data_IF_908955114936
#
_entry.id   IF_908955114936
#
_cell.length_a   1.000
_cell.length_b   1.000
_cell.length_c   1.000
_cell.angle_alpha   90.00
_cell.angle_beta   90.00
_cell.angle_gamma   90.00
#
_symmetry.space_group_name_H-M   'P 1'
#
loop_
_entity.id
_entity.type
_entity.pdbx_description
1 polymer ?
#
# COMPACT_ATOMS: atom_id res chain seq x y z
N UNK A 1 3.60 -31.67 21.57
CA UNK A 1 3.00 -30.71 21.42
C UNK A 1 3.76 -29.68 21.68
N UNK A 2 4.63 -29.11 22.73
CA UNK A 2 5.53 -28.59 23.56
C UNK A 2 6.52 -28.00 21.68
N UNK A 3 7.27 -29.07 21.65
CA UNK A 3 8.46 -29.01 20.72
C UNK A 3 8.08 -28.03 19.18
N UNK A 4 7.01 -28.11 19.01
CA UNK A 4 6.12 -27.48 17.75
C UNK A 4 6.00 -25.86 18.12
N UNK A 5 5.28 -25.50 19.25
CA UNK A 5 5.43 -24.13 19.70
C UNK A 5 6.62 -23.35 19.60
N UNK A 6 7.40 -24.49 20.70
CA UNK A 6 8.72 -23.47 20.75
C UNK A 6 9.79 -23.18 19.09
N UNK A 7 9.91 -24.46 18.22
CA UNK A 7 10.06 -24.41 16.88
C UNK A 7 9.49 -23.06 16.32
N UNK A 8 7.87 -22.54 16.26
CA UNK A 8 7.61 -21.80 15.42
C UNK A 8 7.95 -20.61 16.43
N UNK A 9 8.06 -20.55 17.85
CA UNK A 9 8.71 -19.09 18.41
C UNK A 9 9.72 -18.92 17.92
N UNK A 10 10.70 -19.62 17.48
CA UNK A 10 12.20 -19.72 17.38
C UNK A 10 12.35 -19.12 16.02
N UNK A 11 11.58 -19.77 15.16
CA UNK A 11 11.61 -19.02 13.54
C UNK A 11 10.96 -17.48 13.55
N UNK A 12 9.94 -17.62 14.35
CA UNK A 12 9.54 -16.04 14.52
C UNK A 12 10.37 -14.86 15.07
N UNK A 13 11.47 -15.22 15.98
CA UNK A 13 12.28 -14.50 16.46
C UNK A 13 13.54 -13.91 15.28
N UNK A 14 13.28 -15.23 15.30
CA UNK A 14 14.83 -15.17 14.00
C UNK A 14 14.18 -14.61 12.67
N UNK A 15 12.98 -14.39 11.83
CA UNK A 15 12.75 -13.36 11.43
C UNK A 15 12.11 -11.82 11.48
N UNK A 16 11.77 -11.56 13.24
CA UNK A 16 11.89 -10.33 14.14
C UNK A 16 13.02 -10.15 13.85
N UNK A 17 14.30 -10.43 14.06
CA UNK A 17 15.88 -10.03 14.41
C UNK A 17 16.07 -9.58 13.37
N UNK A 18 16.06 -10.20 11.64
CA UNK A 18 16.45 -10.19 10.39
C UNK A 18 15.87 -8.16 10.29
N UNK A 19 14.22 -8.33 10.41
CA UNK A 19 13.63 -7.06 10.24
C UNK A 19 14.09 -5.71 11.43
N UNK A 20 14.63 -6.25 12.87
CA UNK A 20 15.12 -5.25 13.67
C UNK A 20 16.58 -5.02 13.16
N UNK A 21 17.37 -5.41 12.46
CA UNK A 21 18.92 -5.01 11.70
C UNK A 21 18.43 -4.96 11.01
N UNK A 22 17.65 -4.54 9.83
CA UNK A 22 17.20 -3.88 8.68
C UNK A 22 18.24 -4.11 7.74
N UNK A 23 18.33 -3.55 6.61
CA UNK A 23 19.25 -3.31 5.64
C UNK A 23 20.68 -3.24 5.72
N UNK A 24 21.46 -4.46 5.69
CA UNK A 24 23.29 -4.55 5.95
C UNK A 24 23.56 -3.54 4.58
N UNK A 25 23.97 -2.23 4.88
CA UNK A 25 24.65 -1.77 3.48
C UNK A 25 26.22 -2.74 3.19
N UNK A 26 26.24 -3.26 2.04
CA UNK A 26 27.18 -3.74 1.36
C UNK A 26 27.62 -5.47 1.36
N UNK A 27 26.02 -5.88 1.51
CA UNK A 27 25.72 -7.82 1.25
C UNK A 27 24.71 -7.57 -0.12
N UNK A 28 25.58 -8.40 -0.95
CA UNK A 28 24.68 -8.90 -2.10
C UNK A 28 23.10 -8.82 -1.88
N UNK A 29 22.27 -8.21 -2.48
CA UNK A 29 20.96 -9.31 -2.11
C UNK A 29 20.92 -10.21 -1.80
N UNK A 30 20.53 -11.08 -0.86
CA UNK A 30 20.73 -12.84 -0.96
C UNK A 30 20.13 -12.94 -2.29
N UNK A 31 20.70 -13.83 -3.10
CA UNK A 31 19.60 -13.96 -4.20
C UNK A 31 18.89 -15.19 -4.09
N UNK A 32 17.31 -14.87 -3.84
CA UNK A 32 16.90 -16.43 -3.79
C UNK A 32 16.78 -16.91 -4.93
N UNK A 33 17.37 -18.41 -4.33
CA UNK A 33 17.23 -19.48 -5.20
C UNK A 33 16.27 -19.70 -6.65
N UNK A 34 15.59 -18.72 -7.08
CA UNK A 34 15.03 -18.27 -8.11
C UNK A 34 15.11 -17.00 -9.17
N UNK A 35 16.07 -15.79 -8.52
CA UNK A 35 16.46 -14.69 -9.08
C UNK A 35 17.57 -15.21 -9.85
N UNK A 36 16.70 -15.55 -11.67
CA UNK A 36 17.64 -15.17 -12.78
C UNK A 36 17.21 -13.88 -13.59
N UNK A 37 17.62 -12.93 -13.00
CA UNK A 37 17.49 -11.23 -13.35
C UNK A 37 18.17 -10.19 -13.73
N UNK A 38 19.12 -10.62 -15.00
CA UNK A 38 19.60 -9.95 -15.83
C UNK A 38 19.82 -8.41 -15.65
N UNK A 39 21.04 -7.42 -15.28
CA UNK A 39 20.56 -6.36 -14.50
C UNK A 39 21.27 -4.95 -15.66
N UNK A 40 19.84 -5.40 -16.59
CA UNK A 40 19.96 -4.35 -17.99
C UNK A 40 18.81 -3.65 -17.60
N UNK A 41 17.81 -3.61 -16.89
CA UNK A 41 16.63 -2.48 -17.03
C UNK A 41 16.68 -1.03 -15.77
N UNK A 42 18.16 -0.97 -15.45
CA UNK A 42 18.04 -0.02 -14.50
C UNK A 42 18.47 1.09 -14.60
N UNK A 43 18.28 1.95 -15.90
CA UNK A 43 18.03 3.43 -16.29
C UNK A 43 16.98 4.49 -16.58
N UNK A 44 15.67 3.70 -15.94
CA UNK A 44 14.17 4.88 -15.84
C UNK A 44 13.88 5.00 -14.60
N UNK A 45 14.27 5.74 -13.68
CA UNK A 45 13.70 6.18 -12.51
C UNK A 45 12.64 7.56 -13.01
N UNK A 46 12.91 8.13 -13.93
CA UNK A 46 11.84 9.53 -14.18
C UNK A 46 11.26 8.87 -15.57
N UNK A 47 11.15 8.05 -16.28
CA UNK A 47 10.45 7.78 -17.55
C UNK A 47 9.87 6.50 -17.89
N UNK A 48 8.47 6.94 -17.13
CA UNK A 48 7.31 6.21 -17.42
C UNK A 48 6.29 6.15 -18.42
N UNK A 49 7.59 5.92 -19.62
CA UNK A 49 6.55 5.34 -20.80
C UNK A 49 6.72 3.94 -21.10
N UNK A 50 5.44 3.37 -21.05
CA UNK A 50 4.77 2.37 -21.69
C UNK A 50 5.63 1.47 -22.84
N UNK A 51 5.90 0.50 -22.40
CA UNK A 51 6.07 -0.92 -22.84
C UNK A 51 5.05 -0.93 -24.17
N UNK A 52 4.92 -1.31 -25.59
CA UNK A 52 3.73 -1.31 -26.68
C UNK A 52 3.73 -0.52 -28.04
N UNK A 53 4.67 0.18 -28.27
CA UNK A 53 4.44 0.93 -29.43
C UNK A 53 5.45 0.29 -30.27
N UNK A 54 5.17 -0.41 -31.32
CA UNK A 54 6.39 -0.24 -32.65
C UNK A 54 6.63 0.96 -33.35
N UNK A 55 7.79 1.20 -32.81
CA UNK A 55 8.73 2.20 -33.99
C UNK A 55 8.85 2.49 -35.15
N UNK A 56 7.42 2.42 -35.57
CA UNK A 56 7.58 3.28 -36.85
C UNK A 56 6.63 4.52 -37.07
N UNK A 57 7.06 5.63 -36.57
CA UNK A 57 6.54 6.85 -37.46
C UNK A 57 5.67 8.00 -36.57
N UNK A 58 6.13 7.60 -35.35
CA UNK A 58 5.39 8.98 -34.68
C UNK A 58 6.46 9.85 -34.31
N UNK A 59 6.36 11.23 -34.64
CA UNK A 59 6.80 12.73 -34.48
C UNK A 59 7.42 13.32 -33.06
N UNK A 60 8.27 13.07 -32.52
CA UNK A 60 8.76 13.21 -31.48
C UNK A 60 8.68 14.99 -30.72
N UNK A 61 8.33 15.74 -31.70
CA UNK A 61 7.49 17.17 -31.17
C UNK A 61 6.09 16.95 -30.22
N UNK A 62 5.52 15.76 -30.70
CA UNK A 62 4.08 15.70 -30.75
C UNK A 62 3.83 15.04 -29.40
N UNK A 63 4.77 14.36 -29.21
CA UNK A 63 4.59 13.95 -27.32
C UNK A 63 5.21 14.44 -26.38
N UNK A 64 5.89 15.45 -26.95
CA UNK A 64 6.43 16.80 -26.17
C UNK A 64 5.06 18.06 -25.91
N UNK A 65 4.61 18.09 -26.24
CA UNK A 65 2.99 18.19 -26.24
C UNK A 65 1.89 17.98 -25.70
N UNK A 66 1.88 17.30 -25.48
CA UNK A 66 0.71 15.81 -24.84
C UNK A 66 0.94 15.79 -23.63
N UNK A 67 2.49 15.59 -23.17
CA UNK A 67 3.09 15.07 -21.84
C UNK A 67 2.62 16.75 -21.01
N UNK A 68 3.16 17.91 -22.12
CA UNK A 68 3.15 18.92 -21.34
C UNK A 68 1.59 19.63 -20.97
N UNK A 69 0.62 19.36 -22.08
CA UNK A 69 -0.46 19.25 -21.34
C UNK A 69 -1.10 18.62 -20.08
N UNK A 70 -0.34 17.06 -20.27
CA UNK A 70 -0.78 16.38 -19.22
C UNK A 70 -0.37 17.13 -18.14
N UNK A 71 0.45 17.21 -17.73
CA UNK A 71 1.37 17.86 -16.36
C UNK A 71 0.67 19.71 -16.04
N UNK A 72 0.44 20.00 -17.17
CA UNK A 72 -0.62 21.31 -16.34
C UNK A 72 -1.76 20.96 -16.38
N UNK A 73 -2.69 20.02 -17.10
CA UNK A 73 -3.91 19.42 -16.28
C UNK A 73 -3.85 18.81 -14.68
N UNK A 74 -2.69 18.46 -14.32
CA UNK A 74 -2.45 17.16 -13.52
C UNK A 74 -2.01 18.68 -12.33
N UNK A 75 -1.27 19.56 -12.69
CA UNK A 75 -0.59 20.96 -11.71
C UNK A 75 -2.21 21.48 -11.08
N UNK A 76 -3.04 21.82 -12.44
CA UNK A 76 -4.38 22.71 -11.96
C UNK A 76 -5.53 21.44 -11.20
N UNK A 77 -5.28 19.88 -11.69
CA UNK A 77 -5.86 19.17 -10.63
C UNK A 77 -5.36 19.29 -9.03
N UNK A 78 -4.34 19.42 -9.11
CA UNK A 78 -3.83 19.49 -7.64
C UNK A 78 -4.14 21.08 -6.52
N UNK A 79 -3.62 22.06 -7.61
CA UNK A 79 -4.11 23.93 -6.82
C UNK A 79 -5.52 23.34 -6.60
N UNK A 80 -6.21 22.85 -7.19
CA UNK A 80 -7.63 22.59 -6.80
C UNK A 80 -7.88 21.75 -5.75
N UNK A 81 -7.50 20.65 -5.60
CA UNK A 81 -7.38 19.88 -4.39
C UNK A 81 -6.92 21.19 -2.91
N UNK A 82 -5.57 21.65 -3.08
CA UNK A 82 -4.82 21.98 -2.42
C UNK A 82 -6.32 23.19 -1.74
N UNK A 83 -6.63 23.76 -2.66
CA UNK A 83 -7.62 24.80 -2.20
C UNK A 83 -8.83 24.12 -1.28
N UNK A 84 -9.21 22.55 -1.64
CA UNK A 84 -9.96 22.33 -1.22
C UNK A 84 -9.82 21.98 0.43
N UNK A 85 -8.26 21.06 0.54
CA UNK A 85 -7.94 20.85 1.76
C UNK A 85 -7.94 21.99 2.82
N UNK A 86 -7.21 22.95 2.63
CA UNK A 86 -7.59 23.92 3.35
C UNK A 86 -8.77 24.77 4.00
N UNK A 87 -9.99 24.37 3.29
CA UNK A 87 -11.41 24.41 3.97
C UNK A 87 -11.82 23.35 3.68
N UNK A 88 -11.83 22.10 4.56
CA UNK A 88 -12.01 20.79 4.28
C UNK A 88 -13.55 20.73 4.73
N UNK A 89 -14.20 21.45 5.77
CA UNK A 89 -15.15 21.55 6.96
C UNK A 89 -16.24 22.10 5.66
N UNK A 90 -16.22 22.68 4.43
CA UNK A 90 -16.81 23.15 3.82
C UNK A 90 -17.65 22.26 2.77
N UNK A 91 -16.13 21.34 2.30
CA UNK A 91 -16.50 20.70 0.94
C UNK A 91 -17.05 19.07 1.77
N UNK A 92 -16.39 18.59 3.14
CA UNK A 92 -16.64 17.25 3.14
C UNK A 92 -18.20 17.32 3.41
N UNK A 93 -19.04 15.90 2.63
CA UNK A 93 -20.12 15.73 2.25
C UNK A 93 -20.76 16.04 0.79
N UNK A 94 -19.96 17.14 0.54
CA UNK A 94 -20.53 17.69 -0.81
C UNK A 94 -20.01 16.77 -1.96
N UNK A 95 -21.02 16.96 -3.15
CA UNK A 95 -21.34 16.50 -4.19
C UNK A 95 -20.07 17.07 -5.24
N UNK A 96 -19.41 17.79 -4.62
CA UNK A 96 -18.14 18.43 -5.45
C UNK A 96 -17.06 17.90 -5.21
N UNK A 97 -16.74 17.37 -3.87
CA UNK A 97 -15.54 16.80 -3.08
C UNK A 97 -15.68 15.35 -3.74
N UNK A 98 -17.02 14.35 -3.43
CA UNK A 98 -17.21 13.16 -4.33
C UNK A 98 -16.87 13.08 -5.87
N UNK A 99 -17.27 14.09 -6.57
CA UNK A 99 -16.96 13.86 -7.37
C UNK A 99 -15.29 14.42 -8.51
N UNK A 100 -14.65 14.68 -7.35
CA UNK A 100 -13.07 15.21 -7.63
C UNK A 100 -12.45 13.54 -7.70
N UNK A 101 -12.93 13.54 -5.81
CA UNK A 101 -12.34 11.64 -5.73
C UNK A 101 -12.62 10.85 -6.74
N UNK A 102 -13.42 10.74 -7.04
CA UNK A 102 -14.07 9.79 -8.20
C UNK A 102 -12.96 10.06 -9.14
N UNK A 103 -12.59 11.13 -9.71
CA UNK A 103 -11.52 11.80 -11.23
C UNK A 103 -10.45 11.72 -10.89
N UNK A 104 -10.31 11.00 -9.44
CA UNK A 104 -8.67 10.24 -9.01
C UNK A 104 -8.10 11.52 -8.08
N UNK A 105 -7.73 11.86 -6.78
CA UNK A 105 -6.81 12.25 -6.02
C UNK A 105 -5.21 12.15 -6.70
N UNK A 106 -4.90 13.64 -7.05
CA UNK A 106 -3.35 14.03 -7.42
C UNK A 106 -2.59 13.27 -6.44
N UNK A 107 -1.46 12.91 -6.80
CA UNK A 107 -0.42 11.84 -5.95
C UNK A 107 0.16 12.80 -5.35
N UNK A 108 0.34 14.30 -5.31
CA UNK A 108 1.08 15.03 -4.11
C UNK A 108 -0.06 15.45 -3.10
N UNK A 109 -1.18 15.47 -2.87
CA UNK A 109 -1.91 15.09 -2.19
C UNK A 109 -2.83 14.37 -1.32
N UNK A 110 -2.53 13.03 -1.81
CA UNK A 110 -3.25 11.75 -1.69
C UNK A 110 -2.76 11.19 -0.51
N UNK A 111 -1.69 11.49 0.79
CA UNK A 111 -1.32 11.37 1.87
C UNK A 111 -2.45 12.57 3.11
N UNK A 112 -2.39 13.58 2.60
CA UNK A 112 -3.26 14.64 3.45
C UNK A 112 -4.90 14.29 2.90
N UNK A 113 -5.14 13.94 1.84
CA UNK A 113 -6.63 13.48 1.50
C UNK A 113 -7.23 12.21 2.04
N UNK A 114 -6.00 11.16 2.08
CA UNK A 114 -6.78 10.16 2.30
C UNK A 114 -7.41 10.04 4.48
N UNK A 115 -5.93 10.57 5.02
CA UNK A 115 -5.75 10.88 5.94
C UNK A 115 -7.23 11.30 6.76
N UNK A 116 -7.63 12.54 5.90
CA UNK A 116 -9.38 13.23 5.82
C UNK A 116 -9.67 12.25 5.65
N UNK A 117 -10.56 11.59 4.95
CA UNK A 117 -11.25 10.58 4.37
C UNK A 117 -11.69 9.67 5.61
N UNK A 118 -10.56 9.27 6.06
CA UNK A 118 -10.72 7.74 6.79
C UNK A 118 -10.57 8.22 8.15
N UNK A 119 -10.69 9.56 8.07
CA UNK A 119 -10.85 10.25 9.42
C UNK A 119 -9.23 9.59 10.88
N UNK A 120 -8.17 9.60 9.92
CA UNK A 120 -7.08 8.64 10.40
C UNK A 120 -6.63 9.52 12.26
N UNK A 121 -6.24 10.68 12.00
CA UNK A 121 -6.45 11.83 13.17
C UNK A 121 -7.25 11.07 14.25
N UNK A 122 -8.81 10.98 14.13
CA UNK A 122 -9.60 11.41 15.47
C UNK A 122 -9.62 9.51 15.84
N UNK A 123 -9.36 8.43 14.72
CA UNK A 123 -9.01 7.51 14.64
C UNK A 123 -7.58 6.83 15.94
N UNK A 124 -6.57 7.42 15.65
CA UNK A 124 -5.26 7.74 16.14
C UNK A 124 -5.52 8.41 17.57
N UNK A 125 -6.07 9.49 18.01
CA UNK A 125 -6.38 10.10 19.60
C UNK A 125 -6.91 9.10 20.19
N UNK A 126 -8.35 8.27 19.61
CA UNK A 126 -8.75 7.27 20.54
C UNK A 126 -8.36 6.13 20.82
N UNK A 127 -7.10 5.55 19.76
CA UNK A 127 -6.02 5.04 20.32
C UNK A 127 -5.11 5.02 20.07
N UNK A 128 -4.93 6.29 21.11
CA UNK A 128 -3.25 6.10 21.49
C UNK A 128 -2.36 5.07 22.19
N UNK A 129 -1.54 4.92 21.23
CA UNK A 129 -0.33 4.10 21.96
C UNK A 129 -0.71 2.31 21.31
N UNK A 130 -1.81 1.96 21.01
CA UNK A 130 -2.44 0.67 20.49
C UNK A 130 -1.67 -0.11 19.21
N UNK A 131 -1.54 0.97 18.45
CA UNK A 131 -0.54 0.43 17.08
C UNK A 131 0.43 0.18 17.85
N UNK A 132 1.39 0.65 19.10
CA UNK A 132 2.74 0.70 19.31
C UNK A 132 2.90 -0.78 20.22
N UNK A 133 1.63 -1.31 20.79
CA UNK A 133 0.90 -2.70 21.77
C UNK A 133 0.90 -3.87 20.69
N UNK A 134 0.15 -3.56 19.45
CA UNK A 134 0.04 -4.45 18.54
C UNK A 134 1.47 -4.82 17.87
N UNK A 135 2.00 -3.98 17.58
CA UNK A 135 3.66 -4.00 16.54
C UNK A 135 4.44 -4.96 17.98
N UNK A 136 4.36 -4.86 19.04
CA UNK A 136 5.06 -5.62 20.24
C UNK A 136 4.47 -7.13 20.17
N UNK A 137 3.41 -7.03 20.73
CA UNK A 137 2.49 -8.35 20.30
C UNK A 137 2.91 -8.91 19.09
N UNK A 138 2.71 -8.62 17.89
CA UNK A 138 3.23 -9.62 16.59
C UNK A 138 4.34 -9.99 16.59
N UNK A 139 5.54 -9.57 17.12
CA UNK A 139 6.52 -10.01 17.57
C UNK A 139 6.57 -11.67 18.62
N UNK A 140 5.55 -11.59 18.89
CA UNK A 140 5.04 -12.28 19.98
C UNK A 140 4.72 -13.57 19.93
N UNK A 141 3.73 -13.03 19.19
CA UNK A 141 2.48 -14.11 18.97
C UNK A 141 1.47 -14.06 17.57
N UNK A 142 2.28 -13.56 16.51
CA UNK A 142 1.66 -13.32 15.41
C UNK A 142 2.09 -14.92 14.47
N UNK A 143 1.17 -15.37 14.11
CA UNK A 143 0.94 -16.93 13.70
C UNK A 143 1.26 -16.92 11.82
N UNK A 144 0.90 -15.53 11.51
CA UNK A 144 1.59 -15.02 10.20
C UNK A 144 2.61 -14.67 9.60
N UNK A 145 3.25 -14.35 10.29
CA UNK A 145 4.50 -13.95 10.13
C UNK A 145 5.31 -14.68 9.03
N UNK A 146 5.56 -15.44 8.99
CA UNK A 146 6.15 -16.72 7.92
C UNK A 146 5.68 -16.11 6.28
N UNK A 147 4.26 -16.01 6.27
CA UNK A 147 3.78 -15.93 5.44
C UNK A 147 4.11 -14.17 5.19
N UNK A 148 3.78 -13.41 5.80
CA UNK A 148 3.74 -12.27 5.97
C UNK A 148 5.61 -12.18 5.55
N UNK A 149 6.31 -12.26 5.52
CA UNK A 149 7.17 -11.75 5.80
C UNK A 149 7.66 -12.79 3.72
N UNK A 150 7.34 -13.88 3.19
CA UNK A 150 7.32 -14.37 2.35
C UNK A 150 7.03 -13.51 1.17
N UNK A 151 6.17 -12.70 1.73
CA UNK A 151 4.64 -12.09 0.75
C UNK A 151 5.87 -10.69 0.51
N UNK A 152 6.09 -9.89 2.02
CA UNK A 152 7.22 -8.80 1.74
C UNK A 152 8.14 -8.96 0.54
N UNK A 153 8.69 -9.88 0.83
CA UNK A 153 10.00 -10.07 -0.39
C UNK A 153 9.53 -10.02 -1.08
N UNK A 154 8.18 -10.18 -2.16
CA UNK A 154 7.72 -10.51 -2.80
C UNK A 154 7.17 -8.78 -3.84
N UNK A 155 6.79 -7.84 -2.85
CA UNK A 155 6.02 -7.11 -2.70
C UNK A 155 6.97 -5.88 -3.64
N UNK A 156 6.16 -5.57 -4.65
CA UNK A 156 6.72 -4.06 -5.35
C UNK A 156 8.20 -4.34 -5.48
N UNK A 157 8.86 -5.34 -5.73
CA UNK A 157 9.78 -5.63 -6.03
C UNK A 157 11.11 -4.59 -6.94
N UNK A 158 10.41 -3.71 -7.94
CA UNK A 158 10.78 -3.19 -9.18
C UNK A 158 10.13 -1.65 -8.62
N UNK A 159 9.94 -1.11 -7.49
CA UNK A 159 9.95 0.22 -7.05
C UNK A 159 10.79 0.49 -6.06
N UNK A 160 11.55 1.05 -6.31
CA UNK A 160 12.40 2.14 -5.47
C UNK A 160 12.43 2.54 -3.72
N UNK A 161 11.14 2.20 -3.54
CA UNK A 161 10.88 2.09 -2.43
C UNK A 161 11.02 0.79 -1.69
N UNK A 162 10.91 -0.11 -2.45
CA UNK A 162 10.73 -1.65 -1.65
C UNK A 162 11.44 -2.66 -2.40
N UNK A 163 12.20 -2.14 -3.21
CA UNK A 163 13.18 -3.00 -4.11
C UNK A 163 14.40 -3.69 -2.63
N UNK A 164 14.90 -2.74 -1.67
CA UNK A 164 15.55 -3.44 -0.95
C UNK A 164 15.21 -4.52 0.13
N UNK A 165 15.88 -5.23 0.16
CA UNK A 165 15.12 -6.38 1.39
C UNK A 165 15.55 -6.09 2.61
N UNK A 166 14.79 -6.18 3.66
CA UNK A 166 14.78 -5.53 4.61
C UNK A 166 15.34 -3.73 4.90
N UNK A 167 14.56 -3.04 3.80
CA UNK A 167 15.01 -1.88 3.84
C UNK A 167 13.79 -0.72 4.87
N UNK A 168 13.63 0.22 5.18
CA UNK A 168 13.02 0.80 5.75
C UNK A 168 11.31 1.11 5.37
N UNK A 169 10.89 0.71 3.72
CA UNK A 169 9.63 0.66 3.37
C UNK A 169 8.99 -0.94 3.62
N UNK A 170 9.93 -1.94 3.34
CA UNK A 170 9.94 -3.54 3.56
C UNK A 170 9.97 -3.46 5.45
N UNK A 171 10.59 -2.87 6.20
CA UNK A 171 10.43 -3.24 7.20
C UNK A 171 8.97 -2.47 8.12
N UNK A 172 8.47 -1.41 7.51
CA UNK A 172 7.09 -0.48 7.98
C UNK A 172 5.90 -1.49 7.43
N UNK A 173 5.99 -2.16 5.78
CA UNK A 173 5.35 -2.71 5.78
C UNK A 173 5.18 -4.22 6.47
N UNK A 174 6.18 -4.60 7.05
CA UNK A 174 6.02 -6.37 7.89
C UNK A 174 5.32 -5.70 9.42
N UNK A 175 5.94 -4.50 9.62
CA UNK A 175 5.02 -4.34 11.11
C UNK A 175 3.54 -3.54 11.18
N UNK A 176 3.10 -3.16 9.87
CA UNK A 176 1.79 -2.75 9.54
C UNK A 176 0.81 -4.48 9.43
N UNK A 177 1.60 -5.32 8.59
CA UNK A 177 0.79 -6.40 7.84
C UNK A 177 0.70 -7.22 9.54
N UNK A 178 2.24 -7.06 10.06
CA UNK A 178 2.16 -8.41 11.53
C UNK A 178 1.09 -7.54 12.53
N UNK A 179 1.40 -6.05 12.76
CA UNK A 179 0.75 -5.77 13.90
C UNK A 179 -1.12 -5.41 13.41
N UNK A 180 -1.32 -6.11 12.30
CA UNK A 180 -2.80 -6.14 11.46
C UNK A 180 -3.16 -7.52 12.39
N UNK A 181 -2.42 -8.56 11.91
CA UNK A 181 -2.70 -10.37 12.23
C UNK A 181 -3.19 -10.55 13.63
N UNK A 182 -2.75 -9.55 14.74
CA UNK A 182 -2.91 -9.72 15.92
C UNK A 182 -4.04 -8.81 16.46
N UNK A 183 -4.26 -7.52 15.64
CA UNK A 183 -5.56 -6.59 15.81
C UNK A 183 -6.23 -7.39 15.50
N UNK A 184 -6.95 -8.15 14.55
CA UNK A 184 -8.29 -8.68 14.40
C UNK A 184 -7.73 -10.11 13.72
N UNK A 185 -7.84 -10.94 14.86
CA UNK A 185 -7.73 -12.16 14.78
C UNK A 185 -8.58 -12.96 14.43
N UNK A 186 -10.11 -12.43 13.97
CA UNK A 186 -11.17 -12.68 13.32
C UNK A 186 -10.88 -12.91 12.08
N UNK A 187 -9.84 -12.22 11.26
CA UNK A 187 -9.03 -11.78 9.80
C UNK A 187 -7.56 -12.15 9.52
N UNK A 188 -6.89 -12.08 10.75
CA UNK A 188 -5.79 -12.21 10.54
C UNK A 188 -5.12 -11.63 9.41
N UNK A 189 -4.10 -12.29 8.68
CA UNK A 189 -3.23 -11.62 7.55
C UNK A 189 -4.05 -12.98 6.38
N UNK A 190 -4.58 -12.12 5.35
CA UNK A 190 -4.85 -12.49 3.99
C UNK A 190 -4.21 -12.10 3.51
N UNK A 191 -3.78 -12.95 1.91
CA UNK A 191 -3.51 -12.59 0.65
C UNK A 191 -3.85 -11.71 0.01
N UNK A 192 -2.45 -10.55 -0.34
CA UNK A 192 -3.05 -9.36 -1.47
C UNK A 192 -2.96 -8.12 -0.07
N UNK A 193 -2.98 -7.73 1.24
CA UNK A 193 -2.78 -7.20 2.30
C UNK A 193 -2.04 -6.45 2.08
N UNK A 194 -0.56 -7.35 1.50
CA UNK A 194 0.61 -6.41 1.41
C UNK A 194 1.02 -5.71 0.14
N UNK A 195 -0.22 -5.93 -0.79
CA UNK A 195 -0.01 -4.40 -1.83
C UNK A 195 -0.95 -3.36 -0.95
N UNK A 196 -1.83 -3.74 -0.74
CA UNK A 196 -3.12 -3.02 -0.14
C UNK A 196 -1.95 -2.02 1.26
N UNK A 197 -1.59 -2.36 2.10
CA UNK A 197 -0.68 -1.47 2.84
C UNK A 197 0.91 -0.80 1.90
N UNK A 198 1.27 -1.75 0.82
CA UNK A 198 2.98 -0.76 0.20
C UNK A 198 2.05 0.32 -0.40
N UNK A 199 1.01 0.29 -1.06
CA UNK A 199 0.26 1.57 -1.75
C UNK A 199 -0.13 2.92 -0.83
N UNK A 200 -0.07 1.94 0.37
CA UNK A 200 -0.56 3.23 1.40
C UNK A 200 0.81 3.39 2.04
N UNK A 201 1.83 2.48 2.20
CA UNK A 201 3.29 3.21 2.73
C UNK A 201 3.72 4.06 1.77
N UNK A 202 3.22 4.18 0.79
CA UNK A 202 3.66 5.03 -0.62
C UNK A 202 3.56 6.57 -0.18
N UNK A 203 2.19 6.79 0.68
CA UNK A 203 1.57 7.67 1.01
C UNK A 203 1.46 8.65 2.73
N UNK A 204 1.57 7.77 3.33
CA UNK A 204 1.53 7.71 4.56
C UNK A 204 2.72 7.03 5.31
N UNK A 205 2.60 7.59 6.52
CA UNK A 205 3.37 6.95 7.58
C UNK A 205 2.98 5.62 7.73
N UNK A 206 3.90 4.98 9.05
CA UNK A 206 3.51 3.88 9.29
C UNK A 206 2.28 3.17 10.35
N UNK A 207 2.14 4.30 11.27
CA UNK A 207 1.21 4.29 11.93
C UNK A 207 -0.45 4.60 11.03
N UNK A 208 0.27 5.48 10.42
CA UNK A 208 -1.43 6.33 9.72
C UNK A 208 -1.72 4.85 8.86
N UNK A 209 -0.91 4.29 7.97
CA UNK A 209 -0.94 3.12 7.13
C UNK A 209 -2.05 2.13 7.66
N UNK A 210 -1.14 1.51 8.95
CA UNK A 210 -2.06 0.77 10.18
C UNK A 210 -3.69 1.13 10.02
N UNK A 211 -3.77 2.69 10.75
CA UNK A 211 -4.65 2.69 10.94
C UNK A 211 -6.18 3.17 9.31
N UNK A 212 -5.46 3.18 8.34
CA UNK A 212 -5.90 3.16 7.10
C UNK A 212 -6.52 1.72 6.73
N UNK A 213 -5.38 0.82 7.13
CA UNK A 213 -5.68 -0.41 7.00
C UNK A 213 -6.82 -0.70 7.74
N UNK A 214 -6.79 -0.81 8.86
CA UNK A 214 -7.82 -0.63 10.29
C UNK A 214 -9.38 -0.56 9.67
N UNK A 215 -9.43 0.84 9.34
CA UNK A 215 -10.95 1.53 8.73
C UNK A 215 -11.08 0.89 7.62
N UNK A 216 -10.44 0.59 6.38
CA UNK A 216 -10.80 -0.28 5.64
C UNK A 216 -11.10 -1.46 5.33
N UNK A 217 -10.49 -2.15 6.28
CA UNK A 217 -11.52 -4.04 6.85
C UNK A 217 -12.55 -3.73 8.07
N UNK A 218 -12.74 -2.93 8.84
CA UNK A 218 -13.34 -2.73 10.01
C UNK A 218 -15.02 -2.05 9.62
N UNK A 219 -14.48 -0.54 8.97
CA UNK A 219 -15.70 -0.05 9.52
C UNK A 219 -16.41 0.39 8.25
N UNK A 220 -17.68 -0.94 8.94
CA UNK A 220 -19.41 -0.52 8.07
C UNK A 220 -19.31 0.66 6.84
N UNK A 221 -18.96 1.84 6.85
CA UNK A 221 -18.92 2.68 5.98
C UNK A 221 -17.89 2.83 4.73
N UNK A 222 -16.62 2.31 5.33
CA UNK A 222 -15.26 2.13 4.63
C UNK A 222 -14.75 1.19 4.18
N UNK A 223 -15.55 -0.20 5.09
CA UNK A 223 -15.13 -1.77 4.37
C UNK A 223 -15.70 -1.74 2.90
N UNK A 224 -14.47 -2.57 2.50
CA UNK A 224 -14.85 -3.05 1.00
C UNK A 224 -15.91 -4.30 1.32
N UNK A 225 -16.56 -4.12 0.86
CA UNK A 225 -17.61 -5.40 1.30
C UNK A 225 -16.99 -6.75 0.81
N UNK A 226 -16.33 -6.88 2.24
CA UNK A 226 -15.58 -8.13 2.08
C UNK A 226 -16.74 -9.97 2.15
N UNK A 227 -18.06 -9.47 2.71
CA UNK A 227 -19.13 -10.09 2.66
C UNK A 227 -19.68 -10.61 1.26
N UNK A 228 -19.19 -9.52 0.45
CA UNK A 228 -19.58 -10.03 -1.22
C UNK A 228 -18.49 -10.46 -1.84
N UNK A 229 -17.47 -10.23 -1.49
CA UNK A 229 -16.17 -11.26 -1.89
C UNK A 229 -15.65 -12.10 -1.31
N UNK A 230 -16.40 -12.83 -0.77
CA UNK A 230 -15.87 -14.04 0.15
C UNK A 230 -16.92 -15.41 -0.63
N UNK A 231 -17.24 -15.12 -1.67
CA UNK A 231 -17.04 -16.56 -2.30
C UNK A 231 -16.07 -16.89 -2.25
N UNK A 232 -15.57 -17.56 -1.55
CA UNK A 232 -14.09 -18.46 -1.33
C UNK A 232 -13.68 -19.33 -2.81
N UNK A 233 -13.22 -18.59 -3.43
CA UNK A 233 -12.48 -19.28 -4.91
C UNK A 233 -12.37 -17.70 -5.68
N UNK A 234 -12.25 -16.36 -5.51
CA UNK A 234 -12.45 -15.85 -6.43
C UNK A 234 -11.59 -14.28 -6.07
N UNK A 235 -11.40 -14.25 -4.51
CA UNK A 235 -10.19 -13.19 -4.27
C UNK A 235 -9.13 -13.25 -4.46
N UNK A 236 -8.83 -14.37 -4.85
CA UNK A 236 -7.16 -14.39 -5.48
C UNK A 236 -7.43 -14.38 -6.65
N UNK A 237 -7.70 -13.85 -7.51
CA UNK A 237 -7.73 -13.43 -9.07
C UNK A 237 -8.41 -12.22 -9.15
N UNK A 238 -8.66 -11.62 -7.86
CA UNK A 238 -8.73 -10.25 -8.11
C UNK A 238 -7.80 -9.05 -7.75
N UNK A 239 -6.76 -10.05 -6.83
CA UNK A 239 -5.78 -9.25 -6.23
C UNK A 239 -4.29 -9.32 -6.75
N UNK A 240 -4.74 -10.55 -8.29
CA UNK A 240 -3.12 -11.08 -9.32
C UNK A 240 -2.96 -9.81 -9.95
N UNK A 241 -3.24 -9.14 -10.01
CA UNK A 241 -2.68 -7.83 -11.26
C UNK A 241 -1.28 -6.71 -10.70
N UNK A 242 0.01 -7.59 -11.07
CA UNK A 242 1.02 -6.93 -10.76
C UNK A 242 1.59 -5.52 -11.20
N UNK A 243 0.17 -4.66 -11.31
CA UNK A 243 1.18 -3.44 -11.94
C UNK A 243 0.23 -2.16 -11.38
N UNK A 244 0.24 -0.79 -10.84
CA UNK A 244 0.35 0.38 -10.66
C UNK A 244 -1.04 0.71 -11.60
N UNK A 245 -0.92 0.98 -13.02
CA UNK A 245 -2.26 1.35 -13.80
C UNK A 245 -3.19 0.77 -13.21
N UNK A 246 -3.56 -0.86 -12.76
CA UNK A 246 -4.25 -1.53 -12.64
C UNK A 246 -5.18 -1.37 -11.10
N UNK A 247 -4.22 -0.85 -9.99
CA UNK A 247 -4.78 -0.20 -8.88
C UNK A 247 -5.40 1.27 -8.98
N UNK A 248 -5.59 1.68 -9.63
CA UNK A 248 -6.78 3.15 -10.34
C UNK A 248 -8.16 2.19 -10.02
N UNK A 249 -8.24 1.52 -10.28
CA UNK A 249 -9.46 0.59 -10.44
C UNK A 249 -10.21 0.40 -9.08
N UNK A 250 -8.68 -0.26 -8.41
CA UNK A 250 -8.94 -0.86 -7.08
C UNK A 250 -9.20 0.69 -5.82
N UNK A 251 -8.10 1.33 -6.19
CA UNK A 251 -8.79 3.09 -5.76
C UNK A 251 -9.75 3.41 -5.99
N UNK A 252 -10.46 3.63 -6.48
CA UNK A 252 -11.54 4.10 -7.46
C UNK A 252 -12.95 3.26 -6.79
N UNK A 253 -12.69 2.00 -6.72
CA UNK A 253 -13.87 1.00 -5.68
C UNK A 253 -13.75 1.51 -4.44
N UNK A 254 -11.95 1.19 -4.31
CA UNK A 254 -12.67 1.52 -2.64
C UNK A 254 -12.94 3.18 -2.43
N UNK A 255 -12.93 4.30 -2.76
CA UNK A 255 -13.76 5.42 -3.00
C UNK A 255 -14.84 5.42 -3.51
N UNK A 256 -15.49 4.22 -4.09
CA UNK A 256 -17.19 3.95 -4.39
C UNK A 256 -17.75 3.78 -3.28
N UNK A 257 -16.96 2.83 -2.36
CA UNK A 257 -17.82 2.22 -1.29
C UNK A 257 -18.21 3.23 -0.29
N UNK A 258 -17.30 3.81 -0.32
CA UNK A 258 -17.30 5.29 0.75
C UNK A 258 -18.37 6.37 0.71
N UNK A 259 -18.99 6.42 -0.23
CA UNK A 259 -20.14 7.68 -1.01
C UNK A 259 -21.29 6.55 -1.85
N UNK A 260 -21.90 6.30 -0.99
CA UNK A 260 -23.25 5.53 -1.85
C UNK A 260 -23.83 6.74 -2.97
N UNK A 261 -24.60 6.14 -3.55
CA UNK A 261 -25.32 7.38 -4.67
C UNK A 261 -26.12 8.26 -3.52
#
# INVERSE_FOLDING_TARGET
MVKLETLLALERAEIVAKYEQGHQSGSPADPDPWDDSDLSCYKVTYRWEQPGLSTQGLSIHGLSTHKARQRAQDIRRATKWVKMLRNWSKYWGSRKMRRRVYKGIPPQVRGQAWSLLLDLEKVKVENQGKYQRMKEQARLYSRDIKYIDMDVSRTFQNNIMFQERYGIKQQALFNVLTAYSVYNTEVGYCHGMNQIVAILLMFLNEEDAFWALAQLMDNKRHAMHVGTLLGASQASSFWSSRNFRDCRPIMIRFWRGLFPS
#
